data_IF_118649352741
#
_entry.id   IF_118649352741
#
_cell.length_a   1.000
_cell.length_b   1.000
_cell.length_c   1.000
_cell.angle_alpha   90.00
_cell.angle_beta   90.00
_cell.angle_gamma   90.00
#
_symmetry.space_group_name_H-M   'P 1'
#
loop_
_entity.id
_entity.type
_entity.pdbx_description
1 polymer ?
#
# COMPACT_ATOMS: atom_id res chain seq x y z
N UNK A 1 -15.32 -18.26 4.13
CA UNK A 1 -14.52 -19.81 4.35
C UNK A 1 -13.37 -19.23 4.72
N UNK A 2 -13.26 -19.92 6.19
CA UNK A 2 -12.01 -19.85 7.36
C UNK A 2 -10.56 -20.33 6.07
N UNK A 3 -9.68 -19.38 6.05
CA UNK A 3 -8.19 -20.03 5.59
C UNK A 3 -7.34 -19.20 5.70
N UNK A 4 -6.41 -19.17 6.60
CA UNK A 4 -5.02 -18.70 6.73
C UNK A 4 -4.76 -17.32 6.99
N UNK A 5 -4.56 -17.14 8.27
CA UNK A 5 -3.64 -16.21 9.01
C UNK A 5 -3.36 -17.40 10.25
N UNK A 6 -2.29 -17.96 9.96
CA UNK A 6 -1.14 -18.83 10.88
C UNK A 6 -0.02 -19.26 10.02
N UNK A 7 0.95 -18.37 10.24
CA UNK A 7 2.45 -19.47 10.17
C UNK A 7 3.44 -17.77 10.43
N UNK A 8 3.92 -17.22 11.05
CA UNK A 8 5.30 -16.59 11.26
C UNK A 8 5.89 -17.20 12.77
N UNK A 9 4.85 -17.73 13.52
CA UNK A 9 5.23 -18.05 14.95
C UNK A 9 6.20 -19.12 15.51
N UNK A 10 6.48 -20.03 14.88
CA UNK A 10 6.34 -21.59 14.77
C UNK A 10 7.90 -21.97 14.65
N UNK A 11 8.88 -21.05 13.94
CA UNK A 11 10.07 -21.51 13.69
C UNK A 11 10.95 -21.52 14.75
N UNK A 12 10.87 -20.27 15.97
CA UNK A 12 11.87 -20.34 16.98
C UNK A 12 11.37 -21.46 18.14
N UNK A 13 10.43 -22.19 17.94
CA UNK A 13 10.11 -23.13 18.88
C UNK A 13 10.61 -24.48 17.93
N UNK A 14 10.84 -24.87 17.15
CA UNK A 14 11.09 -26.35 16.37
C UNK A 14 12.44 -26.36 16.59
N UNK A 15 13.38 -25.30 17.05
CA UNK A 15 15.13 -25.67 16.89
C UNK A 15 14.76 -26.01 18.46
N UNK A 16 14.13 -25.38 19.24
CA UNK A 16 14.47 -26.00 20.97
C UNK A 16 13.83 -27.40 21.35
N UNK A 17 13.04 -28.04 19.94
CA UNK A 17 12.48 -29.26 20.52
C UNK A 17 13.57 -30.60 19.95
N UNK A 18 14.35 -30.07 18.81
CA UNK A 18 14.64 -31.06 18.21
C UNK A 18 16.20 -31.62 19.35
N UNK A 19 16.31 -30.61 19.73
CA UNK A 19 17.99 -31.08 21.18
C UNK A 19 16.97 -31.76 22.30
N UNK A 20 15.79 -32.28 22.71
CA UNK A 20 15.32 -33.26 23.18
C UNK A 20 15.02 -34.06 22.50
N UNK A 21 14.52 -34.70 21.68
CA UNK A 21 14.40 -35.97 20.82
C UNK A 21 15.68 -36.78 20.92
N UNK A 22 16.60 -37.21 21.39
CA UNK A 22 17.33 -37.81 20.94
C UNK A 22 16.79 -39.41 20.62
N UNK A 23 16.79 -40.26 20.20
CA UNK A 23 16.54 -41.66 20.01
C UNK A 23 17.61 -42.44 20.48
N UNK A 24 17.35 -43.06 21.76
CA UNK A 24 18.50 -43.35 23.14
C UNK A 24 19.39 -44.64 21.72
N UNK A 25 18.95 -45.38 20.98
CA UNK A 25 18.86 -46.41 20.65
C UNK A 25 18.87 -46.89 19.35
N UNK A 26 18.84 -45.57 18.76
CA UNK A 26 19.01 -45.77 17.04
C UNK A 26 20.79 -46.20 16.36
N UNK A 27 21.23 -47.71 16.68
CA UNK A 27 22.83 -47.59 15.98
C UNK A 27 22.67 -46.99 14.45
N UNK A 28 22.09 -46.40 13.89
CA UNK A 28 22.17 -46.11 12.24
C UNK A 28 21.72 -43.71 12.29
N UNK A 29 21.63 -43.79 13.46
CA UNK A 29 21.57 -42.32 13.79
C UNK A 29 22.86 -41.60 13.32
N UNK A 30 22.93 -40.86 12.47
CA UNK A 30 23.72 -39.82 12.04
C UNK A 30 23.81 -38.47 11.82
N UNK A 31 23.95 -38.18 12.81
CA UNK A 31 24.11 -36.29 13.44
C UNK A 31 24.16 -35.31 12.26
N UNK A 32 25.46 -35.93 11.13
CA UNK A 32 25.20 -35.40 10.35
C UNK A 32 24.15 -34.91 8.71
N UNK A 33 23.78 -36.07 8.96
CA UNK A 33 22.67 -36.58 7.83
C UNK A 33 21.30 -35.48 8.27
N UNK A 34 21.00 -35.96 9.84
CA UNK A 34 20.05 -35.33 10.48
C UNK A 34 19.95 -34.00 10.71
N UNK A 35 21.36 -33.32 10.40
CA UNK A 35 21.45 -31.51 10.12
C UNK A 35 21.54 -31.29 8.45
N UNK A 36 22.22 -32.29 8.04
CA UNK A 36 21.66 -31.67 6.51
C UNK A 36 20.27 -32.21 5.64
N UNK A 37 19.58 -32.63 6.65
CA UNK A 37 17.81 -32.55 6.29
C UNK A 37 17.67 -31.37 6.83
N UNK A 38 17.66 -31.20 8.11
CA UNK A 38 16.86 -29.92 8.55
C UNK A 38 17.86 -28.85 7.35
N UNK A 39 18.70 -28.64 7.60
CA UNK A 39 19.17 -27.63 6.57
C UNK A 39 18.69 -27.45 4.71
N UNK A 40 18.53 -28.79 4.41
CA UNK A 40 17.66 -28.69 3.04
C UNK A 40 16.33 -28.44 3.29
N UNK A 41 15.25 -28.73 3.99
CA UNK A 41 13.97 -28.16 4.84
C UNK A 41 13.79 -26.72 4.86
N UNK A 42 15.28 -26.51 5.46
CA UNK A 42 15.10 -24.50 5.88
C UNK A 42 15.67 -24.24 4.56
N UNK A 43 16.34 -24.58 3.70
CA UNK A 43 16.79 -23.88 2.82
C UNK A 43 15.32 -23.63 1.24
N UNK A 44 14.46 -25.14 1.27
CA UNK A 44 13.45 -25.07 0.21
C UNK A 44 12.16 -24.15 1.23
N UNK A 45 12.10 -23.96 2.37
CA UNK A 45 10.93 -23.26 2.74
C UNK A 45 11.60 -21.77 2.18
N UNK A 46 12.98 -21.26 2.77
CA UNK A 46 13.10 -19.96 2.36
C UNK A 46 13.17 -20.07 0.39
N UNK A 47 13.77 -20.64 0.01
CA UNK A 47 13.53 -20.39 -1.61
C UNK A 47 11.50 -20.80 -2.37
N UNK A 48 10.88 -21.40 -1.28
CA UNK A 48 9.43 -20.94 -1.23
C UNK A 48 8.82 -20.10 -1.17
N UNK A 49 9.04 -19.01 -0.35
CA UNK A 49 9.00 -17.69 0.74
C UNK A 49 8.98 -16.58 -1.00
N UNK A 50 10.31 -16.84 -1.55
CA UNK A 50 11.14 -16.07 -2.41
C UNK A 50 10.12 -16.18 -3.66
N UNK A 51 10.26 -17.27 -4.05
CA UNK A 51 9.36 -17.41 -4.91
C UNK A 51 7.99 -17.31 -4.97
N UNK A 52 6.88 -17.37 -3.81
CA UNK A 52 5.90 -16.68 -3.73
C UNK A 52 5.64 -15.37 -3.38
N UNK A 53 6.84 -14.81 -3.23
CA UNK A 53 7.13 -13.19 -3.12
C UNK A 53 6.84 -12.59 -4.63
N UNK A 54 8.19 -13.07 -5.10
CA UNK A 54 8.22 -12.95 -6.97
C UNK A 54 6.72 -13.42 -7.29
N UNK A 55 6.39 -14.24 -7.28
CA UNK A 55 5.02 -14.29 -8.36
C UNK A 55 3.97 -13.21 -7.68
N UNK A 56 4.12 -13.02 -6.27
CA UNK A 56 3.14 -11.89 -5.66
C UNK A 56 3.69 -10.20 -6.72
N UNK A 57 4.78 -10.29 -6.75
CA UNK A 57 5.26 -8.83 -7.73
C UNK A 57 4.93 -8.96 -8.76
N UNK A 58 4.57 -10.09 -9.93
CA UNK A 58 4.31 -10.68 -11.17
C UNK A 58 2.88 -10.19 -11.34
N UNK A 59 1.97 -10.54 -10.29
CA UNK A 59 0.37 -10.72 -10.15
C UNK A 59 0.16 -9.36 -9.71
N UNK A 60 0.81 -9.07 -9.25
CA UNK A 60 0.49 -7.20 -8.70
C UNK A 60 0.93 -5.97 -9.87
N UNK A 61 1.59 -6.41 -10.56
CA UNK A 61 1.62 -5.75 -12.28
C UNK A 61 0.57 -5.92 -13.18
N UNK A 62 -0.49 -6.92 -13.18
CA UNK A 62 -1.38 -6.90 -13.57
C UNK A 62 -2.48 -6.25 -13.82
N UNK A 63 -3.09 -5.64 -14.43
CA UNK A 63 -4.17 -4.53 -14.62
C UNK A 63 -5.33 -5.31 -14.03
N UNK A 64 -6.13 -4.14 -12.96
CA UNK A 64 -7.45 -5.35 -12.49
C UNK A 64 -8.46 -4.82 -13.30
N UNK A 65 -9.08 -6.04 -13.56
CA UNK A 65 -10.61 -6.13 -13.84
C UNK A 65 -11.49 -5.95 -13.42
N UNK A 66 -11.80 -6.19 -12.14
CA UNK A 66 -12.84 -6.06 -11.81
C UNK A 66 -12.55 -4.76 -10.44
N UNK A 67 -13.77 -3.93 -10.06
CA UNK A 67 -13.82 -3.44 -8.94
C UNK A 67 -13.59 -4.09 -7.29
N UNK A 68 -13.33 -5.14 -7.65
CA UNK A 68 -13.39 -5.94 -6.22
C UNK A 68 -13.92 -6.61 -5.62
N UNK A 69 -15.78 -5.88 -5.63
CA UNK A 69 -16.71 -6.70 -4.69
C UNK A 69 -17.75 -6.98 -6.37
N UNK A 70 -18.66 -8.09 -5.80
CA UNK A 70 -19.28 -8.78 -6.58
C UNK A 70 -20.47 -8.96 -6.28
N UNK A 71 -20.98 -8.92 -5.05
CA UNK A 71 -22.50 -9.00 -4.26
C UNK A 71 -22.85 -8.25 -4.64
N UNK A 72 -24.06 -8.07 -5.83
CA UNK A 72 -25.25 -7.32 -5.76
C UNK A 72 -25.97 -6.87 -4.46
N UNK A 73 -26.25 -5.45 -4.66
CA UNK A 73 -27.51 -5.67 -3.93
C UNK A 73 -29.15 -5.88 -3.92
N UNK A 74 -30.07 -6.53 -2.69
CA UNK A 74 -30.62 -7.36 -2.96
C UNK A 74 -31.92 -5.86 -3.44
N UNK A 75 -31.28 -4.63 -3.51
CA UNK A 75 -32.78 -3.76 -3.91
C UNK A 75 -31.67 -2.71 -4.44
N UNK A 76 -32.26 -2.04 -5.19
CA UNK A 76 -31.54 -0.28 -5.33
C UNK A 76 -32.02 0.31 -4.33
N UNK A 77 -30.50 1.36 -4.20
CA UNK A 77 -30.46 2.24 -3.25
C UNK A 77 -31.95 3.40 -2.77
N UNK A 78 -32.41 3.42 -1.86
CA UNK A 78 -33.42 4.27 -1.80
C UNK A 78 -33.03 5.54 -1.76
N UNK A 79 -34.19 6.74 -2.66
CA UNK A 79 -33.46 7.72 -3.34
C UNK A 79 -33.64 8.80 -1.95
N UNK A 80 -32.50 10.16 -1.63
CA UNK A 80 -32.87 10.87 -0.83
C UNK A 80 -32.23 11.23 0.24
N UNK A 81 -31.26 10.01 0.64
CA UNK A 81 -30.19 10.16 1.82
C UNK A 81 -29.27 11.33 1.58
N UNK A 82 -28.76 11.94 2.88
CA UNK A 82 -27.46 12.64 2.87
C UNK A 82 -26.24 12.13 3.10
N UNK A 83 -25.46 11.92 2.50
CA UNK A 83 -24.23 11.95 3.15
C UNK A 83 -23.06 12.61 3.31
N UNK A 84 -22.81 12.80 4.23
CA UNK A 84 -21.34 14.13 4.64
C UNK A 84 -20.31 13.32 4.18
N UNK A 85 -18.81 14.25 3.44
CA UNK A 85 -17.66 13.60 4.38
C UNK A 85 -16.85 14.73 5.11
N UNK A 86 -16.41 14.51 5.91
CA UNK A 86 -15.64 15.43 6.44
C UNK A 86 -13.92 14.91 5.94
N UNK A 87 -13.45 16.07 5.28
CA UNK A 87 -12.45 16.20 4.58
C UNK A 87 -10.89 16.60 5.38
N UNK A 88 -9.89 15.65 5.34
CA UNK A 88 -8.71 16.27 6.08
C UNK A 88 -7.70 17.02 5.70
N UNK A 89 -8.21 17.66 4.22
CA UNK A 89 -7.67 18.60 3.56
C UNK A 89 -6.49 18.09 2.43
N UNK A 90 -6.42 16.87 2.26
CA UNK A 90 -4.93 16.58 1.31
C UNK A 90 -5.76 16.55 0.02
N UNK A 91 -5.18 16.40 -0.97
CA UNK A 91 -5.61 16.28 -2.51
C UNK A 91 -6.18 14.92 -2.95
N UNK A 92 -5.37 13.94 -2.27
CA UNK A 92 -6.52 12.79 -2.30
C UNK A 92 -7.53 12.79 -1.86
N UNK A 93 -7.99 12.91 -0.58
CA UNK A 93 -9.19 13.29 -0.41
C UNK A 93 -10.06 14.13 -0.92
N UNK A 94 -9.66 15.17 -1.47
CA UNK A 94 -10.40 15.93 -2.51
C UNK A 94 -10.73 14.88 -3.90
N UNK A 95 -9.87 14.41 -4.03
CA UNK A 95 -10.32 13.75 -5.52
C UNK A 95 -11.35 12.52 -5.01
N UNK A 96 -11.21 12.03 -4.21
CA UNK A 96 -11.91 10.48 -3.43
C UNK A 96 -13.21 11.41 -3.08
N UNK A 97 -13.50 12.59 -2.60
CA UNK A 97 -14.53 13.38 -2.60
C UNK A 97 -15.43 13.43 -3.42
N UNK A 98 -14.63 14.04 -4.93
CA UNK A 98 -15.73 14.54 -6.18
C UNK A 98 -16.30 13.43 -6.60
N UNK A 99 -15.43 11.91 -6.57
CA UNK A 99 -16.22 10.70 -6.73
C UNK A 99 -17.15 10.31 -6.11
N UNK A 100 -17.27 10.24 -4.50
CA UNK A 100 -18.74 10.47 -3.89
C UNK A 100 -19.15 11.01 -4.25
N UNK A 101 -19.55 12.30 -4.70
CA UNK A 101 -20.71 13.26 -5.08
C UNK A 101 -21.03 12.52 -6.40
N UNK A 102 -20.29 12.18 -7.02
CA UNK A 102 -20.66 11.54 -8.32
C UNK A 102 -21.58 10.20 -8.57
N UNK A 103 -21.09 9.54 -7.33
CA UNK A 103 -21.69 8.11 -7.35
C UNK A 103 -23.09 8.35 -5.90
N UNK A 104 -22.97 9.57 -5.21
CA UNK A 104 -23.97 9.78 -4.52
C UNK A 104 -25.41 10.17 -5.26
N UNK A 105 -25.02 11.27 -6.71
CA UNK A 105 -25.53 11.60 -7.28
C UNK A 105 -26.48 10.21 -8.02
N UNK A 106 -25.49 9.63 -8.54
CA UNK A 106 -25.98 8.57 -9.37
C UNK A 106 -27.08 7.94 -8.83
N UNK A 107 -27.32 7.21 -7.31
CA UNK A 107 -28.35 6.51 -6.54
C UNK A 107 -29.19 7.41 -5.94
N UNK A 108 -29.26 8.76 -6.75
CA UNK A 108 -30.38 9.94 -6.28
C UNK A 108 -30.22 10.23 -4.76
N UNK A 109 -28.54 10.44 -3.98
CA UNK A 109 -28.28 10.58 -2.85
C UNK A 109 -28.00 12.28 -3.07
N UNK A 110 -28.52 13.10 -1.74
CA UNK A 110 -27.25 14.33 -1.90
C UNK A 110 -26.29 14.26 -1.30
N UNK A 111 -24.51 14.67 -1.44
CA UNK A 111 -23.71 14.54 -0.51
C UNK A 111 -23.41 16.44 -0.22
N UNK A 112 -22.20 16.52 0.79
CA UNK A 112 -21.90 17.38 1.50
C UNK A 112 -20.80 17.32 2.13
N UNK A 113 -19.75 18.32 1.51
CA UNK A 113 -18.48 18.63 2.52
C UNK A 113 -18.48 18.89 3.85
N UNK A 114 -17.95 18.74 4.42
CA UNK A 114 -17.62 19.70 5.58
C UNK A 114 -15.75 19.33 5.30
N UNK A 115 -15.35 20.86 5.37
CA UNK A 115 -14.05 21.34 5.40
C UNK A 115 -13.55 21.94 6.32
N UNK A 116 -12.50 22.34 6.71
CA UNK A 116 -11.92 23.28 8.11
C UNK A 116 -10.99 22.37 9.29
N UNK A 117 -10.96 20.95 8.43
CA UNK A 117 -9.49 20.37 9.71
C UNK A 117 -8.35 20.76 8.99
N UNK A 118 -7.26 21.40 9.87
CA UNK A 118 -6.12 21.45 9.55
C UNK A 118 -4.86 20.15 10.07
N UNK A 119 -4.39 19.80 8.97
CA UNK A 119 -3.18 18.81 9.25
C UNK A 119 -2.46 19.04 10.51
N UNK A 120 -2.29 20.47 10.84
CA UNK A 120 -1.28 20.90 12.07
C UNK A 120 -1.78 21.52 13.29
N UNK A 121 -3.47 20.90 13.06
CA UNK A 121 -4.42 21.18 14.44
C UNK A 121 -5.38 20.64 14.45
N UNK A 122 -5.22 19.21 13.93
CA UNK A 122 -6.62 18.08 13.90
C UNK A 122 -7.53 18.07 15.25
N UNK A 123 -6.26 18.31 16.18
CA UNK A 123 -7.11 17.94 17.78
C UNK A 123 -8.42 19.58 17.87
N UNK A 124 -7.98 20.50 17.79
CA UNK A 124 -8.56 21.95 17.71
C UNK A 124 -10.04 21.73 16.56
N UNK A 125 -9.56 21.55 15.13
CA UNK A 125 -10.27 21.75 14.17
C UNK A 125 -11.06 20.34 13.41
N UNK A 126 -10.69 19.27 13.94
CA UNK A 126 -11.15 18.34 13.41
C UNK A 126 -13.20 18.00 14.17
N UNK A 127 -12.56 18.27 15.30
CA UNK A 127 -13.84 18.15 16.30
C UNK A 127 -14.83 19.18 15.75
N UNK A 128 -14.42 20.30 15.62
CA UNK A 128 -15.32 21.68 14.75
C UNK A 128 -16.65 20.99 13.57
N UNK A 129 -15.63 20.39 12.36
CA UNK A 129 -15.85 19.88 11.33
C UNK A 129 -16.64 18.88 11.50
N UNK A 130 -16.90 18.05 12.66
CA UNK A 130 -17.35 16.72 12.78
C UNK A 130 -18.29 17.24 13.49
N UNK A 131 -18.42 18.31 13.88
CA UNK A 131 -19.91 18.51 14.90
C UNK A 131 -20.93 19.34 13.89
N UNK A 132 -20.10 19.94 12.99
CA UNK A 132 -20.65 20.39 11.80
C UNK A 132 -21.43 19.26 11.04
N UNK A 133 -20.93 18.37 11.13
CA UNK A 133 -21.49 17.21 10.23
C UNK A 133 -22.69 16.67 10.67
N UNK A 134 -22.30 16.21 12.17
CA UNK A 134 -23.53 15.63 12.59
C UNK A 134 -25.19 16.90 12.75
N UNK A 135 -24.72 18.27 12.74
CA UNK A 135 -25.89 19.10 13.05
C UNK A 135 -26.18 19.11 11.52
N UNK A 136 -25.63 18.44 10.54
CA UNK A 136 -26.49 18.66 9.10
C UNK A 136 -27.29 17.48 9.08
N UNK A 137 -27.50 16.20 10.64
CA UNK A 137 -28.90 14.88 10.78
C UNK A 137 -28.19 14.24 9.30
N UNK A 138 -26.81 13.99 8.73
CA UNK A 138 -27.09 13.15 7.47
C UNK A 138 -27.65 11.26 7.91
N UNK A 139 -27.40 10.73 6.96
CA UNK A 139 -27.63 9.50 6.60
C UNK A 139 -26.63 8.68 7.24
N UNK A 140 -24.92 9.02 7.14
CA UNK A 140 -23.90 8.95 6.58
C UNK A 140 -22.68 9.35 7.35
N UNK A 141 -21.88 9.35 7.77
CA UNK A 141 -20.55 10.61 7.73
C UNK A 141 -19.16 9.54 7.24
N UNK A 142 -18.60 9.64 6.19
CA UNK A 142 -17.32 9.53 5.87
C UNK A 142 -16.53 10.31 6.80
N UNK A 143 -14.86 10.04 7.23
CA UNK A 143 -14.11 10.44 7.90
C UNK A 143 -13.27 9.86 7.27
N UNK A 144 -11.70 10.51 7.84
CA UNK A 144 -10.16 9.97 7.62
C UNK A 144 -9.48 9.54 8.69
N UNK A 145 -8.75 8.19 8.56
CA UNK A 145 -7.93 7.97 9.79
C UNK A 145 -7.22 9.05 10.09
N UNK A 146 -6.62 9.84 9.37
CA UNK A 146 -5.72 11.39 9.64
C UNK A 146 -6.13 11.94 11.07
N UNK A 147 -7.12 12.02 11.10
CA UNK A 147 -7.77 12.68 12.51
C UNK A 147 -8.56 11.99 13.86
N UNK A 148 -8.74 10.44 13.48
CA UNK A 148 -9.21 9.88 14.16
C UNK A 148 -9.48 10.05 15.68
N UNK A 149 -8.58 9.95 15.98
CA UNK A 149 -8.47 10.32 17.72
C UNK A 149 -8.64 11.51 18.15
N UNK A 150 -8.34 12.39 17.46
CA UNK A 150 -9.29 13.91 17.77
C UNK A 150 -10.54 13.91 17.85
N UNK A 151 -11.49 13.12 17.21
CA UNK A 151 -12.76 13.06 17.18
C UNK A 151 -13.94 12.03 17.84
N UNK A 152 -13.24 11.55 19.20
CA UNK A 152 -14.06 10.42 19.65
C UNK A 152 -15.42 10.61 20.67
N UNK A 153 -15.16 12.15 21.18
CA UNK A 153 -16.58 12.86 21.51
C UNK A 153 -17.73 12.84 20.39
N UNK A 154 -17.04 13.17 19.26
CA UNK A 154 -18.07 13.34 17.88
C UNK A 154 -18.72 11.65 18.04
N UNK A 155 -17.54 11.13 17.72
CA UNK A 155 -18.34 9.14 17.09
C UNK A 155 -19.21 8.98 18.28
N UNK A 156 -18.94 8.87 19.65
CA UNK A 156 -20.04 8.97 20.54
C UNK A 156 -21.54 9.25 20.28
N UNK A 157 -21.06 10.44 20.16
CA UNK A 157 -22.86 11.43 19.46
C UNK A 157 -23.29 11.03 18.54
N UNK A 158 -22.14 10.29 17.37
CA UNK A 158 -23.17 9.82 16.28
C UNK A 158 -23.61 8.21 16.22
N UNK A 159 -22.86 8.00 16.97
CA UNK A 159 -23.37 6.36 17.70
C UNK A 159 -24.95 6.56 18.53
N UNK A 160 -24.97 7.57 19.52
CA UNK A 160 -26.29 8.00 20.26
C UNK A 160 -27.23 8.26 19.11
N UNK A 161 -26.81 8.99 18.07
CA UNK A 161 -27.79 9.16 16.74
C UNK A 161 -28.30 8.05 15.91
N UNK A 162 -27.56 7.28 15.95
CA UNK A 162 -27.96 6.31 15.20
C UNK A 162 -27.24 6.27 13.52
N UNK A 163 -26.01 6.84 13.60
CA UNK A 163 -25.27 8.07 12.29
C UNK A 163 -24.20 6.85 11.85
N UNK A 164 -24.16 5.92 11.24
CA UNK A 164 -23.21 5.36 10.55
C UNK A 164 -22.04 6.08 10.43
N UNK A 165 -20.92 5.89 10.35
CA UNK A 165 -19.51 6.48 10.19
C UNK A 165 -18.56 5.21 9.59
N UNK A 166 -18.12 6.08 8.20
CA UNK A 166 -17.47 5.16 7.51
C UNK A 166 -16.03 5.78 7.49
N UNK A 167 -14.61 4.88 7.89
CA UNK A 167 -13.30 5.68 8.16
C UNK A 167 -12.82 4.61 6.70
N UNK A 168 -12.10 5.61 6.05
CA UNK A 168 -11.33 5.24 4.83
C UNK A 168 -10.24 5.72 5.97
N UNK A 169 -9.05 5.02 5.49
CA UNK A 169 -7.43 5.06 5.93
C UNK A 169 -7.30 4.68 7.27
N UNK A 170 -7.87 3.82 7.93
CA UNK A 170 -8.46 3.56 9.53
C UNK A 170 -7.80 1.98 9.61
N UNK A 171 -7.37 2.08 11.28
CA UNK A 171 -6.29 0.70 11.71
C UNK A 171 -7.93 -0.03 12.33
N UNK A 172 -7.34 -1.31 12.63
CA UNK A 172 -8.09 -2.20 13.89
C UNK A 172 -9.50 -2.50 12.83
N UNK A 173 -10.08 -2.92 14.02
CA UNK A 173 -11.68 -3.20 13.61
C UNK A 173 -12.98 -1.94 13.99
N UNK A 174 -13.91 -2.25 13.36
CA UNK A 174 -15.10 -1.19 13.51
C UNK A 174 -15.47 -1.25 14.68
N UNK A 175 -15.62 -0.14 15.59
CA UNK A 175 -16.51 0.25 16.52
C UNK A 175 -17.08 1.33 17.33
N UNK A 176 -17.99 1.34 17.82
CA UNK A 176 -19.53 2.36 18.14
C UNK A 176 -19.76 2.48 16.73
N UNK A 177 -19.89 3.97 16.11
CA UNK A 177 -20.17 4.19 14.94
C UNK A 177 -19.48 3.92 13.69
N UNK A 178 -18.57 3.75 14.25
CA UNK A 178 -17.45 3.32 12.65
C UNK A 178 -18.34 1.85 12.33
N UNK A 179 -18.90 1.99 11.34
CA UNK A 179 -19.21 0.44 10.66
C UNK A 179 -18.25 0.00 9.77
N UNK A 180 -17.48 0.82 9.16
CA UNK A 180 -16.31 0.06 8.06
C UNK A 180 -14.96 1.01 8.53
N UNK A 181 -14.33 0.01 8.37
CA UNK A 181 -12.43 0.20 8.59
C UNK A 181 -11.58 -0.20 7.57
N UNK A 182 -12.24 -0.85 6.93
CA UNK A 182 -11.36 -2.15 5.70
C UNK A 182 -11.29 -1.06 4.31
N UNK A 183 -11.53 -0.20 3.97
CA UNK A 183 -11.43 0.72 2.61
C UNK A 183 -10.17 1.67 2.94
N UNK A 184 -9.12 1.27 2.04
CA UNK A 184 -7.59 1.54 2.36
C UNK A 184 -7.54 1.13 3.90
N UNK A 185 -7.37 0.34 4.56
CA UNK A 185 -7.64 -0.35 5.68
C UNK A 185 -6.25 -0.85 5.88
N UNK A 186 -5.91 -1.77 6.82
CA UNK A 186 -5.29 -2.96 6.97
C UNK A 186 -4.60 -3.80 6.51
N UNK A 187 -5.75 -4.65 5.54
CA UNK A 187 -5.65 -5.61 4.81
C UNK A 187 -5.06 -5.22 3.70
N UNK A 188 -5.41 -3.95 2.82
CA UNK A 188 -4.96 -3.31 1.67
C UNK A 188 -3.39 -2.96 2.07
N UNK A 189 -2.88 -2.52 3.40
CA UNK A 189 -2.11 -1.36 2.92
C UNK A 189 -0.85 -2.86 3.73
N UNK A 190 -1.38 -3.73 4.29
CA UNK A 190 -0.34 -5.21 4.12
C UNK A 190 0.27 -5.35 2.91
N UNK A 191 -0.99 -5.81 1.65
CA UNK A 191 -0.70 -6.32 0.50
C UNK A 191 0.24 -5.47 -0.43
N UNK A 192 0.01 -3.97 0.02
CA UNK A 192 0.94 -3.45 -0.84
C UNK A 192 2.21 -3.30 0.00
N UNK A 193 2.39 -3.26 1.15
CA UNK A 193 3.77 -3.30 1.76
C UNK A 193 4.32 -3.93 1.52
N UNK A 194 3.81 -5.90 1.10
CA UNK A 194 4.67 -6.95 1.16
C UNK A 194 4.84 -6.71 -0.55
N UNK A 195 4.11 -6.47 -1.35
CA UNK A 195 4.57 -6.07 -2.50
C UNK A 195 5.64 -5.34 -2.78
N UNK A 196 5.51 -4.23 -2.13
CA UNK A 196 6.78 -2.99 -2.55
C UNK A 196 7.95 -3.43 -1.81
N UNK A 197 7.85 -4.50 -1.10
CA UNK A 197 8.93 -5.00 0.32
C UNK A 197 9.86 -6.11 -1.34
N UNK A 198 9.16 -7.23 -2.07
CA UNK A 198 9.14 -8.02 -2.26
C UNK A 198 9.94 -7.12 -3.37
N UNK A 199 9.22 -6.06 -4.45
CA UNK A 199 10.25 -5.52 -5.64
C UNK A 199 11.27 -5.07 -4.96
N UNK A 200 11.32 -4.48 -4.29
CA UNK A 200 12.79 -4.29 -3.53
C UNK A 200 14.00 -5.35 -3.80
N UNK A 201 12.97 -6.24 -3.20
CA UNK A 201 14.14 -7.74 -2.90
C UNK A 201 14.64 -8.30 -4.51
N UNK A 202 13.76 -7.96 -4.97
CA UNK A 202 14.24 -8.67 -6.72
C UNK A 202 14.64 -7.86 -7.49
N UNK A 203 14.72 -6.20 -7.20
CA UNK A 203 15.69 -5.32 -8.04
C UNK A 203 16.68 -4.68 -7.01
N UNK A 204 17.06 -5.20 -5.99
CA UNK A 204 18.28 -5.16 -5.46
C UNK A 204 19.49 -5.78 -6.32
N UNK A 205 20.75 -5.29 -6.15
CA UNK A 205 21.58 -6.04 -6.59
C UNK A 205 21.96 -7.83 -5.94
N UNK A 206 22.72 -8.26 -6.49
CA UNK A 206 22.53 -9.63 -6.01
C UNK A 206 23.47 -9.46 -4.47
N UNK A 207 24.50 -8.72 -4.27
CA UNK A 207 25.64 -8.17 -3.19
C UNK A 207 25.37 -7.38 -2.68
N UNK A 208 23.76 -6.69 -2.74
CA UNK A 208 23.86 -5.64 -2.34
C UNK A 208 22.85 -6.12 -0.96
N UNK A 209 23.71 -5.42 0.34
CA UNK A 209 22.34 -5.30 1.23
C UNK A 209 22.04 -3.87 1.19
N UNK A 210 20.33 -4.22 0.91
CA UNK A 210 19.41 -2.83 0.33
C UNK A 210 19.07 -2.25 1.75
N UNK A 211 19.54 -0.69 1.75
CA UNK A 211 19.40 -0.08 2.44
C UNK A 211 17.90 0.79 2.18
N UNK A 212 17.15 0.84 2.78
CA UNK A 212 15.80 1.87 2.22
C UNK A 212 15.22 2.81 3.65
N UNK A 213 15.43 3.90 3.16
CA UNK A 213 14.65 5.13 3.75
C UNK A 213 13.54 5.19 3.49
N UNK A 214 12.22 4.78 4.87
CA UNK A 214 11.16 4.82 4.91
C UNK A 214 10.63 6.08 5.05
N UNK A 215 10.04 7.35 4.00
CA UNK A 215 9.59 8.20 5.07
C UNK A 215 8.05 8.03 5.24
N UNK A 216 8.06 8.63 6.40
CA UNK A 216 6.80 8.10 7.04
C UNK A 216 5.69 9.11 8.01
N UNK A 217 4.38 9.12 7.62
CA UNK A 217 3.24 9.75 8.10
C UNK A 217 2.75 9.25 9.18
N UNK A 218 2.21 10.31 10.18
CA UNK A 218 1.19 9.80 11.34
C UNK A 218 0.21 9.55 11.37
N UNK A 219 -0.26 8.50 10.71
CA UNK A 219 -1.52 8.05 9.96
C UNK A 219 -1.92 6.45 10.53
N UNK A 220 -2.72 5.83 11.62
CA UNK A 220 -2.75 4.52 11.61
C UNK A 220 -2.69 3.45 10.24
N UNK A 221 -3.46 3.49 9.59
CA UNK A 221 -3.22 2.69 8.34
C UNK A 221 -1.63 2.57 7.35
N UNK A 222 -0.79 3.71 7.91
CA UNK A 222 -0.09 3.44 7.19
C UNK A 222 1.39 3.03 8.04
N UNK A 223 0.89 3.13 9.90
CA UNK A 223 1.75 2.40 10.46
C UNK A 223 1.79 0.92 10.37
N UNK A 224 0.37 0.09 10.11
CA UNK A 224 0.38 -1.49 8.96
C UNK A 224 1.79 -1.57 8.42
N UNK A 225 1.22 -0.48 7.37
CA UNK A 225 2.50 -0.61 5.80
C UNK A 225 3.74 -0.31 6.45
N UNK A 226 3.75 0.38 7.51
CA UNK A 226 5.51 0.26 7.54
C UNK A 226 5.90 -1.04 8.15
N UNK A 227 5.26 -1.47 9.23
CA UNK A 227 5.64 -2.69 9.97
C UNK A 227 5.93 -4.06 8.64
N UNK A 228 4.56 -4.10 8.28
CA UNK A 228 4.62 -5.63 7.02
C UNK A 228 5.71 -5.43 5.87
N UNK A 229 6.27 -3.75 5.82
CA UNK A 229 6.86 -3.65 4.51
C UNK A 229 8.40 -3.88 5.18
N UNK A 230 9.11 -3.41 6.30
CA UNK A 230 9.77 -3.92 7.49
C UNK A 230 9.99 -5.63 7.56
N UNK A 231 9.24 -6.30 8.25
CA UNK A 231 8.69 -7.51 8.54
C UNK A 231 9.01 -8.22 7.14
N UNK A 232 8.44 -8.44 6.20
CA UNK A 232 8.52 -8.73 4.44
C UNK A 232 10.29 -8.65 3.68
N UNK A 233 10.48 -7.26 4.08
CA UNK A 233 11.93 -7.30 3.50
C UNK A 233 12.73 -7.44 4.18
N UNK A 234 13.02 -8.26 6.08
CA UNK A 234 13.34 -8.63 7.00
C UNK A 234 13.53 -10.10 6.37
N UNK A 235 12.34 -10.46 6.05
CA UNK A 235 12.21 -12.16 5.95
C UNK A 235 13.30 -12.40 4.51
N UNK A 236 12.93 -11.48 3.65
CA UNK A 236 13.54 -12.11 2.03
C UNK A 236 14.72 -11.80 2.21
N UNK A 237 15.45 -10.69 3.19
CA UNK A 237 16.89 -10.37 2.99
C UNK A 237 17.12 -10.14 4.35
N UNK A 238 18.05 -11.13 5.16
CA UNK A 238 18.51 -10.88 6.26
C UNK A 238 19.28 -9.61 6.51
N UNK A 239 20.37 -9.25 5.53
CA UNK A 239 20.74 -8.20 5.52
C UNK A 239 20.39 -6.92 5.05
N UNK A 240 19.00 -6.87 4.36
CA UNK A 240 18.25 -5.30 4.43
C UNK A 240 18.29 -4.66 5.63
N UNK A 241 18.23 -3.48 5.22
CA UNK A 241 17.93 -2.52 6.25
C UNK A 241 16.41 -1.40 6.34
N UNK A 242 15.68 -1.58 6.77
CA UNK A 242 15.23 0.10 6.57
C UNK A 242 14.81 1.18 7.98
N UNK A 243 15.09 2.24 7.55
CA UNK A 243 15.36 3.21 8.77
C UNK A 243 14.06 4.16 8.27
N UNK A 244 13.30 4.67 9.28
CA UNK A 244 12.34 5.39 9.34
C UNK A 244 12.45 6.78 9.83
N UNK A 245 12.06 7.75 8.58
CA UNK A 245 12.44 9.10 8.01
C UNK A 245 10.75 9.90 8.50
N UNK A 246 10.34 9.97 9.75
CA UNK A 246 9.11 10.98 9.77
C UNK A 246 8.85 12.35 9.90
N UNK A 247 7.75 12.08 8.30
CA UNK A 247 7.34 13.42 7.64
C UNK A 247 6.48 14.38 8.92
N UNK A 248 7.65 15.73 8.98
CA UNK A 248 6.13 16.38 9.79
C UNK A 248 4.98 16.93 8.97
N UNK A 249 4.05 16.96 9.21
CA UNK A 249 2.78 17.12 8.22
C UNK A 249 2.42 18.42 8.52
N UNK A 250 3.24 19.34 9.11
CA UNK A 250 3.25 20.92 9.15
C UNK A 250 3.94 21.52 8.24
N UNK A 251 4.82 20.76 7.45
CA UNK A 251 5.99 20.84 7.03
C UNK A 251 6.06 20.21 5.57
N UNK A 252 4.61 19.74 5.06
CA UNK A 252 4.78 18.68 3.77
C UNK A 252 5.65 19.73 2.83
N UNK A 253 5.43 20.53 2.56
CA UNK A 253 5.52 21.47 1.62
C UNK A 253 6.96 21.65 1.59
N UNK A 254 8.28 21.11 2.50
CA UNK A 254 9.30 20.92 2.56
C UNK A 254 9.74 19.43 2.40
N UNK A 255 8.63 18.69 2.39
CA UNK A 255 9.17 17.20 2.30
C UNK A 255 10.09 16.89 1.09
N UNK A 256 9.83 17.27 -0.18
CA UNK A 256 10.69 16.96 -1.45
C UNK A 256 12.44 17.70 -1.05
N UNK A 257 12.41 18.25 -0.12
CA UNK A 257 13.41 18.85 0.43
C UNK A 257 14.60 18.12 1.15
N UNK A 258 13.43 17.56 2.36
CA UNK A 258 13.79 16.68 3.47
C UNK A 258 14.00 15.18 2.50
N UNK A 259 13.36 14.81 1.92
CA UNK A 259 13.51 13.56 1.00
C UNK A 259 15.19 13.41 0.77
N UNK A 260 15.85 14.49 -0.03
CA UNK A 260 16.62 14.46 -1.01
C UNK A 260 18.08 14.78 -0.18
N UNK A 261 17.98 15.80 0.91
CA UNK A 261 18.86 15.82 2.57
C UNK A 261 19.05 14.49 2.65
N UNK A 262 18.16 13.72 2.96
CA UNK A 262 18.42 12.63 3.86
C UNK A 262 19.13 11.29 2.70
N UNK A 263 18.43 11.30 1.80
CA UNK A 263 19.26 10.52 0.73
C UNK A 263 20.69 11.18 0.01
N UNK A 264 21.18 12.64 0.68
CA UNK A 264 22.10 12.79 0.23
C UNK A 264 23.26 12.21 1.32
N UNK A 265 22.71 11.85 2.48
CA UNK A 265 23.66 11.08 3.68
C UNK A 265 23.25 9.70 3.43
N UNK A 266 22.56 9.06 3.07
CA UNK A 266 22.28 8.13 3.32
C UNK A 266 23.04 7.00 2.23
N UNK A 267 23.85 5.56 2.72
CA UNK A 267 24.33 4.67 1.97
C UNK A 267 23.89 3.96 1.15
N UNK A 268 22.58 4.04 1.02
CA UNK A 268 20.96 3.24 0.26
C UNK A 268 20.67 4.17 -0.29
N UNK A 269 20.64 3.57 -1.73
CA UNK A 269 19.11 3.69 -3.03
C UNK A 269 18.26 3.95 -2.70
N UNK A 270 17.17 3.30 -2.14
CA UNK A 270 15.93 3.25 -2.01
C UNK A 270 15.58 4.26 -1.11
N UNK A 271 14.40 4.90 -1.90
CA UNK A 271 13.76 5.62 -0.98
C UNK A 271 12.29 5.09 -1.20
N UNK A 272 11.62 5.20 -0.30
CA UNK A 272 9.94 4.47 0.17
C UNK A 272 9.30 5.90 0.84
N UNK A 273 8.30 6.10 -0.25
CA UNK A 273 7.23 7.26 0.11
C UNK A 273 5.81 6.30 0.95
N UNK A 274 5.45 6.41 1.98
CA UNK A 274 4.18 6.24 2.23
C UNK A 274 3.11 6.66 1.63
N UNK A 275 3.45 7.52 1.38
CA UNK A 275 1.74 8.14 0.89
C UNK A 275 2.40 8.73 -0.62
N UNK A 276 1.22 8.62 -1.59
CA UNK A 276 1.48 10.03 -2.66
C UNK A 276 1.96 11.29 -2.73
N UNK A 277 1.09 11.49 -1.23
CA UNK A 277 1.01 13.59 -0.90
C UNK A 277 2.74 13.69 -0.63
N UNK A 278 3.12 12.63 -0.26
CA UNK A 278 4.71 13.90 0.36
C UNK A 278 5.70 13.14 -1.32
N UNK A 279 5.32 12.99 -2.61
CA UNK A 279 6.15 12.53 -3.79
C UNK A 279 6.34 13.87 -4.08
N UNK A 280 5.27 15.04 -4.12
CA UNK A 280 4.90 16.28 -4.85
C UNK A 280 6.71 16.96 -4.88
N UNK A 281 7.30 16.94 -6.44
CA UNK A 281 9.17 17.46 -6.26
C UNK A 281 9.73 16.96 -5.74
N UNK A 282 9.72 15.77 -5.06
CA UNK A 282 10.84 14.98 -4.74
C UNK A 282 11.45 14.26 -6.00
N UNK A 283 11.05 14.53 -6.84
CA UNK A 283 12.10 13.90 -8.23
C UNK A 283 12.98 15.35 -8.51
N UNK A 284 12.25 16.56 -8.85
CA UNK A 284 12.77 17.96 -8.84
C UNK A 284 14.15 17.96 -8.04
N UNK A 285 13.88 17.70 -6.49
CA UNK A 285 15.01 17.94 -5.59
C UNK A 285 15.99 16.94 -5.47
N UNK A 286 15.80 15.78 -5.69
CA UNK A 286 16.91 14.37 -5.98
C UNK A 286 17.64 14.61 -7.13
N UNK A 287 16.76 15.47 -8.09
CA UNK A 287 17.31 15.71 -9.52
C UNK A 287 18.82 16.56 -9.54
N UNK A 288 18.60 17.82 -8.47
CA UNK A 288 19.58 18.78 -7.56
C UNK A 288 20.47 18.08 -6.90
N UNK A 289 20.13 17.17 -5.92
CA UNK A 289 21.02 16.70 -4.76
C UNK A 289 22.29 16.14 -5.21
N UNK A 290 23.26 16.31 -4.37
CA UNK A 290 24.86 15.29 -4.04
C UNK A 290 24.41 14.16 -3.59
N UNK A 291 23.88 13.25 -4.48
CA UNK A 291 23.63 11.65 -3.81
C UNK A 291 24.82 10.95 -4.16
N UNK A 292 25.36 10.15 -3.35
CA UNK A 292 25.99 9.12 -3.18
C UNK A 292 25.82 8.05 -4.07
N UNK A 293 24.73 7.76 -4.58
CA UNK A 293 24.18 6.48 -5.70
C UNK A 293 23.07 7.07 -5.89
N UNK A 294 22.56 6.79 -7.31
CA UNK A 294 21.11 7.82 -7.92
C UNK A 294 20.14 6.51 -7.37
N UNK A 295 18.98 7.70 -6.80
CA UNK A 295 17.86 7.13 -5.63
C UNK A 295 17.04 6.63 -6.56
N UNK A 296 15.94 5.38 -6.01
CA UNK A 296 15.56 4.95 -6.76
C UNK A 296 13.95 5.41 -5.84
N UNK A 297 13.23 5.61 -6.48
CA UNK A 297 11.85 6.22 -5.34
C UNK A 297 10.47 5.30 -5.91
N UNK A 298 10.43 4.58 -4.55
CA UNK A 298 9.54 3.79 -4.35
C UNK A 298 8.18 4.48 -3.55
N UNK A 299 6.71 3.94 -3.84
CA UNK A 299 5.72 4.77 -3.07
C UNK A 299 4.55 4.28 -3.24
N UNK A 300 3.58 4.51 -2.55
CA UNK A 300 2.28 4.22 -2.09
C UNK A 300 1.14 4.70 -1.92
N UNK A 301 0.11 4.57 -3.13
CA UNK A 301 -0.78 5.38 -3.79
C UNK A 301 -0.40 6.61 -4.63
N UNK A 302 0.08 6.38 -5.98
CA UNK A 302 1.06 6.91 -6.94
C UNK A 302 0.02 7.91 -7.62
N UNK A 303 0.65 9.70 -7.29
CA UNK A 303 -0.29 10.73 -7.53
C UNK A 303 -0.57 10.80 -9.58
N UNK A 304 -1.28 11.68 -9.76
CA UNK A 304 -1.18 11.79 -11.19
C UNK A 304 0.23 11.94 -11.97
N UNK A 305 1.04 13.26 -10.89
CA UNK A 305 1.84 13.27 -11.23
C UNK A 305 2.93 12.45 -11.46
N UNK A 306 3.23 11.69 -10.36
CA UNK A 306 3.72 10.23 -10.45
C UNK A 306 3.82 9.44 -11.44
N UNK A 307 2.64 8.97 -11.54
CA UNK A 307 2.18 8.32 -13.13
C UNK A 307 2.74 8.97 -14.40
N UNK A 308 2.58 10.39 -14.77
CA UNK A 308 3.12 10.91 -15.63
C UNK A 308 4.31 11.34 -15.53
N UNK A 309 5.50 10.82 -14.40
CA UNK A 309 6.89 10.90 -14.66
C UNK A 309 7.47 9.71 -14.91
N UNK A 310 6.19 8.57 -14.87
CA UNK A 310 7.01 7.21 -14.81
C UNK A 310 6.36 6.93 -16.50
N UNK A 311 5.61 7.42 -16.55
CA UNK A 311 5.14 7.58 -18.58
C UNK A 311 6.13 8.37 -19.71
N UNK A 312 6.45 9.43 -18.67
CA UNK A 312 8.04 10.15 -19.65
C UNK A 312 9.12 9.36 -19.47
N UNK A 313 9.47 8.49 -18.47
CA UNK A 313 10.66 7.77 -18.26
C UNK A 313 11.08 6.97 -19.17
N UNK A 314 12.11 6.60 -20.26
CA UNK A 314 12.39 5.94 -21.21
C UNK A 314 12.61 4.44 -20.57
N UNK A 315 12.36 3.55 -21.16
CA UNK A 315 12.71 1.87 -20.74
C UNK A 315 14.32 2.16 -21.01
N UNK A 316 14.81 1.51 -19.72
CA UNK A 316 16.04 1.35 -20.06
C UNK A 316 16.94 -0.09 -19.57
N UNK A 317 17.66 -0.76 -20.15
CA UNK A 317 18.44 -1.89 -19.97
C UNK A 317 18.99 -2.02 -18.91
N UNK A 318 18.24 -2.71 -17.66
CA UNK A 318 18.38 -3.60 -16.93
C UNK A 318 19.60 -4.37 -16.42
N UNK A 319 21.03 -4.02 -15.40
CA UNK A 319 21.84 -5.06 -15.48
C UNK A 319 20.57 -6.34 -15.21
N UNK A 320 21.11 -7.45 -15.76
CA UNK A 320 20.38 -8.53 -15.51
C UNK A 320 20.23 -9.31 -14.17
N UNK A 321 19.29 -9.75 -13.92
CA UNK A 321 18.69 -9.67 -11.81
C UNK A 321 19.32 -11.34 -11.98
N UNK A 322 20.21 -11.49 -10.81
CA UNK A 322 21.08 -12.68 -10.51
C UNK A 322 20.19 -13.98 -11.03
N UNK A 323 19.19 -14.52 -11.31
CA UNK A 323 18.26 -15.25 -11.18
C UNK A 323 19.05 -16.13 -12.47
N UNK A 324 18.91 -14.76 -13.31
CA UNK A 324 19.26 -15.61 -14.75
C UNK A 324 20.52 -15.69 -15.53
N UNK A 325 21.94 -15.93 -14.55
CA UNK A 325 23.20 -16.32 -14.47
C UNK A 325 23.76 -17.32 -14.14
N UNK A 326 22.46 -17.82 -13.52
CA UNK A 326 22.92 -19.61 -13.08
C UNK A 326 22.56 -20.69 -14.01
N UNK A 327 21.81 -19.95 -15.12
CA UNK A 327 21.48 -21.53 -15.95
C UNK A 327 22.47 -21.52 -16.89
N UNK A 328 23.46 -21.08 -17.00
CA UNK A 328 24.76 -21.21 -18.31
C UNK A 328 25.47 -22.25 -17.41
N UNK A 329 25.62 -23.67 -17.81
CA UNK A 329 26.32 -24.57 -17.72
C UNK A 329 27.40 -24.55 -18.28
N UNK A 330 29.06 -23.92 -17.44
CA UNK A 330 29.73 -23.68 -18.23
C UNK A 330 30.81 -22.48 -18.18
N UNK A 331 29.96 -21.54 -17.52
CA UNK A 331 30.71 -20.41 -17.32
C UNK A 331 32.07 -20.34 -16.24
N UNK A 332 32.82 -19.67 -16.64
CA UNK A 332 34.24 -19.58 -16.04
C UNK A 332 34.02 -18.78 -14.47
N UNK A 333 33.68 -19.40 -13.28
CA UNK A 333 33.87 -18.55 -12.07
C UNK A 333 34.39 -17.02 -12.15
N UNK A 334 35.58 -17.36 -12.83
CA UNK A 334 36.38 -15.67 -12.78
C UNK A 334 35.83 -14.59 -13.40
N UNK A 335 35.20 -15.32 -14.54
CA UNK A 335 34.26 -14.24 -15.40
C UNK A 335 33.00 -13.78 -14.56
N UNK A 336 32.62 -14.70 -13.74
CA UNK A 336 31.04 -14.45 -12.89
C UNK A 336 31.05 -13.16 -12.07
N UNK A 337 32.92 -13.41 -11.73
CA UNK A 337 33.17 -12.64 -10.43
C UNK A 337 33.43 -11.09 -10.94
N UNK A 338 33.86 -10.95 -12.48
CA UNK A 338 33.92 -9.78 -12.88
C UNK A 338 32.68 -9.42 -13.44
N UNK A 339 31.51 -9.88 -13.85
CA UNK A 339 30.30 -9.79 -14.30
C UNK A 339 29.41 -9.25 -12.81
N UNK A 340 29.34 -9.86 -11.85
CA UNK A 340 28.82 -9.23 -10.76
C UNK A 340 29.73 -7.84 -10.42
N UNK A 341 30.56 -7.71 -10.52
CA UNK A 341 31.61 -6.81 -10.03
C UNK A 341 30.58 -4.81 -10.73
N UNK A 342 30.21 -4.93 -11.98
CA UNK A 342 29.20 -4.44 -12.95
C UNK A 342 27.79 -4.07 -12.89
N UNK A 343 26.94 -4.86 -11.67
CA UNK A 343 25.83 -5.62 -11.79
C UNK A 343 25.17 -3.86 -10.36
N UNK A 344 26.11 -3.31 -10.36
CA UNK A 344 25.51 -1.31 -9.51
C UNK A 344 24.71 -1.08 -10.19
N UNK A 345 23.62 -0.59 -9.96
CA UNK A 345 23.44 1.06 -10.55
C UNK A 345 24.17 1.87 -11.22
N UNK A 346 24.43 2.58 -12.20
CA UNK A 346 25.66 3.20 -12.47
C UNK A 346 25.07 4.45 -12.91
N UNK A 347 23.64 4.87 -13.15
CA UNK A 347 23.29 6.08 -13.56
C UNK A 347 21.92 6.45 -13.22
N UNK A 348 21.84 7.53 -13.24
CA UNK A 348 20.45 8.04 -12.79
C UNK A 348 19.18 7.55 -13.72
N UNK A 349 19.38 7.53 -14.54
CA UNK A 349 18.23 6.55 -15.86
C UNK A 349 18.26 5.30 -15.24
N UNK A 350 18.79 4.28 -14.89
CA UNK A 350 18.60 3.22 -14.04
C UNK A 350 18.03 3.03 -12.85
N UNK A 351 18.47 4.26 -11.77
CA UNK A 351 17.45 4.47 -10.75
C UNK A 351 15.65 4.95 -11.31
N UNK A 352 15.64 5.67 -12.30
CA UNK A 352 14.48 5.93 -12.31
C UNK A 352 13.95 4.59 -13.11
N UNK A 353 14.34 4.30 -14.06
CA UNK A 353 13.61 2.76 -14.61
C UNK A 353 13.16 1.83 -13.37
N UNK A 354 13.71 1.60 -12.41
CA UNK A 354 13.60 0.92 -10.91
C UNK A 354 12.56 1.36 -10.63
N UNK A 355 11.77 2.37 -10.82
CA UNK A 355 10.98 3.39 -9.90
C UNK A 355 9.88 2.82 -10.19
N UNK A 356 8.61 2.25 -8.69
CA UNK A 356 7.85 1.84 -8.38
C UNK A 356 6.47 2.33 -7.19
N UNK A 357 5.41 2.16 -7.53
CA UNK A 357 4.12 3.01 -6.87
C UNK A 357 2.87 2.04 -7.18
N UNK A 358 2.54 1.77 -5.93
CA UNK A 358 1.18 1.25 -5.99
C UNK A 358 0.00 1.84 -6.24
N UNK A 359 -0.88 1.48 -7.18
CA UNK A 359 -2.07 2.44 -7.28
C UNK A 359 -2.82 2.38 -6.20
N UNK A 360 -3.81 3.69 -5.70
CA UNK A 360 -4.68 3.43 -4.83
C UNK A 360 -5.91 4.45 -5.50
N UNK A 361 -6.87 3.59 -6.44
CA UNK A 361 -7.72 3.87 -6.75
C UNK A 361 -8.79 4.73 -6.33
N UNK A 362 -8.02 5.97 -6.17
CA UNK A 362 -9.59 7.40 -5.31
C UNK A 362 -10.55 7.23 -5.94
N UNK A 363 -10.42 7.74 -6.94
CA UNK A 363 -12.02 7.45 -7.60
C UNK A 363 -13.11 6.64 -7.77
N UNK A 364 -12.55 4.96 -7.41
CA UNK A 364 -12.88 3.76 -7.27
C UNK A 364 -13.19 3.95 -5.98
N UNK A 365 -12.54 4.18 -4.99
CA UNK A 365 -12.52 4.34 -3.34
C UNK A 365 -13.66 5.41 -3.19
N UNK A 366 -14.11 6.51 -3.57
CA UNK A 366 -15.22 7.01 -3.26
C UNK A 366 -16.43 6.43 -4.13
N UNK A 367 -16.31 5.73 -5.08
CA UNK A 367 -17.84 5.04 -5.33
C UNK A 367 -17.93 3.80 -4.23
N UNK A 368 -16.74 3.13 -3.66
CA UNK A 368 -16.98 2.12 -3.07
C UNK A 368 -17.24 2.50 -1.52
N UNK A 369 -17.08 3.97 -0.90
CA UNK A 369 -18.02 4.20 0.07
C UNK A 369 -19.28 4.55 0.15
N UNK A 370 -19.60 4.95 -0.80
CA UNK A 370 -21.22 4.92 -1.66
C UNK A 370 -21.72 3.67 -1.58
N UNK A 371 -21.12 2.56 -2.07
CA UNK A 371 -21.57 1.20 -2.32
C UNK A 371 -21.82 0.89 -0.90
N UNK A 372 -20.45 0.75 0.31
CA UNK A 372 -20.99 0.48 1.36
C UNK A 372 -22.02 1.13 2.31
N UNK A 373 -21.95 2.36 2.28
CA UNK A 373 -23.57 3.39 3.03
C UNK A 373 -24.87 2.53 1.90
N UNK A 374 -24.66 2.27 0.95
CA UNK A 374 -25.93 1.85 0.69
C UNK A 374 -26.39 0.70 1.31
N UNK A 375 -25.19 -0.48 1.03
CA UNK A 375 -25.43 -1.22 2.06
C UNK A 375 -26.01 -1.54 3.33
N UNK A 376 -25.18 -0.83 4.40
CA UNK A 376 -25.38 -0.54 5.69
C UNK A 376 -26.97 0.41 5.89
N UNK A 377 -27.38 1.06 5.10
CA UNK A 377 -28.51 2.06 4.75
C UNK A 377 -29.74 1.23 4.55
N UNK A 378 -29.30 0.18 3.63
CA UNK A 378 -30.74 -1.41 3.39
C UNK A 378 -30.67 -2.48 4.12
N UNK A 379 -29.32 -2.21 5.07
CA UNK A 379 -29.67 -3.50 6.57
C UNK A 379 -28.91 -4.75 5.91
N UNK A 380 -27.61 -4.41 5.33
CA UNK A 380 -27.09 -5.88 4.04
C UNK A 380 -25.50 -5.18 4.66
N UNK A 381 -25.08 -6.40 4.35
CA UNK A 381 -24.07 -6.93 4.58
C UNK A 381 -22.57 -6.17 4.02
N UNK A 382 -21.59 -5.42 4.74
CA UNK A 382 -21.04 -4.75 3.57
C UNK A 382 -19.90 -5.41 3.06
N UNK A 383 -19.67 -4.94 1.44
CA UNK A 383 -19.38 -6.11 0.72
C UNK A 383 -17.67 -6.03 1.01
N UNK A 384 -16.80 -6.82 1.29
CA UNK A 384 -15.54 -7.61 1.16
C UNK A 384 -14.78 -7.76 0.19
N UNK A 385 -13.46 -7.11 -0.09
CA UNK A 385 -12.74 -7.36 -0.90
C UNK A 385 -11.63 -5.89 -1.54
N UNK A 386 -10.80 -6.44 -1.80
CA UNK A 386 -9.50 -5.40 -1.81
C UNK A 386 -10.06 -4.35 -2.97
N UNK A 387 -9.28 -3.26 -3.16
CA UNK A 387 -9.49 -1.94 -3.73
C UNK A 387 -8.90 -2.64 -5.23
N UNK A 388 -8.91 -2.39 -6.48
CA UNK A 388 -8.60 -2.37 -7.93
C UNK A 388 -7.29 -1.85 -7.53
N UNK A 389 -6.19 -2.31 -7.48
CA UNK A 389 -4.90 -1.92 -7.19
C UNK A 389 -3.95 -2.77 -8.32
N UNK A 390 -2.55 -1.94 -8.56
CA UNK A 390 -1.65 -2.71 -9.26
C UNK A 390 -0.71 -1.99 -9.32
N UNK A 391 0.74 -2.70 -9.04
CA UNK A 391 2.08 -2.29 -9.18
C UNK A 391 1.99 -1.37 -10.11
N UNK A 392 2.68 0.05 -10.31
CA UNK A 392 2.88 0.78 -11.41
C UNK A 392 3.90 1.02 -11.62
N UNK A 393 4.89 0.61 -13.09
CA UNK A 393 6.52 1.01 -12.92
C UNK A 393 6.52 1.69 -14.11
N UNK A 394 7.75 1.89 -14.75
CA UNK A 394 7.67 2.39 -15.89
C UNK A 394 7.39 1.57 -17.29
N UNK A 395 7.45 -0.23 -16.34
CA UNK A 395 7.08 -1.04 -17.81
C UNK A 395 5.77 -0.64 -18.15
N UNK A 396 4.56 -0.59 -17.19
CA UNK A 396 3.47 -0.84 -17.41
C UNK A 396 2.39 0.61 -17.11
N UNK A 397 3.43 1.46 -16.94
CA UNK A 397 2.99 2.92 -16.79
C UNK A 397 1.54 3.63 -17.64
N UNK A 398 2.44 3.08 -18.96
CA UNK A 398 1.44 3.61 -20.22
C UNK A 398 -0.13 2.75 -20.49
N UNK A 399 0.06 1.74 -20.00
CA UNK A 399 -1.27 1.43 -19.91
C UNK A 399 -2.32 1.14 -18.77
N UNK A 400 -2.03 1.74 -17.49
CA UNK A 400 -2.68 2.17 -16.40
C UNK A 400 -3.92 2.77 -16.85
N UNK A 401 -5.19 2.36 -15.91
CA UNK A 401 -6.19 3.11 -16.44
C UNK A 401 -6.42 4.23 -15.54
N UNK A 402 -6.99 5.46 -15.90
CA UNK A 402 -6.45 6.64 -15.73
C UNK A 402 -8.01 7.80 -15.84
N UNK A 403 -8.17 8.33 -15.08
CA UNK A 403 -9.55 9.36 -15.01
C UNK A 403 -8.75 10.29 -16.18
N UNK A 404 -10.13 11.37 -16.70
CA UNK A 404 -10.05 12.55 -17.39
C UNK A 404 -8.31 13.70 -16.40
N UNK A 405 -8.25 13.02 -15.44
CA UNK A 405 -7.32 14.40 -14.50
C UNK A 405 -6.08 13.62 -14.36
N UNK A 406 -5.44 11.98 -14.81
CA UNK A 406 -4.77 11.28 -14.76
C UNK A 406 -4.48 10.72 -13.23
N UNK A 407 -5.86 10.34 -12.82
CA UNK A 407 -5.74 9.71 -11.25
C UNK A 407 -5.81 8.40 -11.88
N UNK A 408 -5.35 7.11 -11.18
CA UNK A 408 -4.93 6.03 -11.21
C UNK A 408 -6.87 5.37 -11.33
N UNK A 409 -7.49 4.65 -12.14
CA UNK A 409 -9.09 4.72 -10.98
C UNK A 409 -9.18 2.93 -11.12
N UNK A 410 -7.67 2.45 -11.77
CA UNK A 410 -7.53 0.65 -11.70
C UNK A 410 -8.46 0.17 -13.14
N UNK A 411 -9.80 0.31 -13.09
CA UNK A 411 -10.37 -0.38 -14.28
C UNK A 411 -11.44 0.59 -14.25
N UNK A 412 -11.38 0.56 -16.14
CA UNK A 412 -11.93 1.61 -16.43
C UNK A 412 -13.53 1.80 -16.86
N UNK A 413 -14.00 1.02 -16.79
CA UNK A 413 -15.64 0.40 -16.56
C UNK A 413 -16.17 0.10 -14.92
N UNK A 414 -15.43 1.02 -13.89
CA UNK A 414 -15.69 0.58 -12.51
C UNK A 414 -17.00 1.41 -12.25
N UNK A 415 -17.79 2.59 -12.93
CA UNK A 415 -18.96 2.95 -12.84
C UNK A 415 -19.88 1.78 -13.34
N UNK A 416 -19.66 1.40 -14.19
CA UNK A 416 -20.86 0.79 -14.99
C UNK A 416 -20.63 -0.63 -14.21
N UNK A 417 -19.63 -1.26 -13.27
CA UNK A 417 -19.66 -2.60 -12.58
C UNK A 417 -20.33 -2.23 -11.22
N UNK A 418 -20.51 -0.85 -10.79
CA UNK A 418 -21.33 -0.34 -9.57
C UNK A 418 -22.37 -0.16 -10.04
N UNK A 419 -22.88 0.82 -11.26
CA UNK A 419 -24.56 0.58 -11.50
C UNK A 419 -25.12 -0.65 -11.55
N UNK A 420 -24.29 -1.77 -12.20
CA UNK A 420 -24.71 -3.05 -12.17
C UNK A 420 -24.97 -3.68 -11.26
N UNK A 421 -24.28 -3.70 -9.88
CA UNK A 421 -24.05 -3.99 -8.38
C UNK A 421 -25.53 -3.70 -7.79
N UNK A 422 -26.04 -1.89 -8.23
CA UNK A 422 -26.64 -1.18 -7.40
C UNK A 422 -28.34 -1.44 -8.28
N UNK A 423 -28.10 -2.23 -8.99
CA UNK A 423 -29.90 -2.75 -9.78
C UNK A 423 -30.49 -1.47 -10.67
N UNK A 424 -29.25 -0.23 -11.06
CA UNK A 424 -29.17 0.86 -11.79
C UNK A 424 -29.40 0.73 -13.45
N UNK A 425 -29.80 -0.33 -14.35
CA UNK A 425 -29.89 -0.91 -15.16
C UNK A 425 -30.85 -0.26 -16.22
#
# INVERSE_FOLDING_TARGET
MRRSIVMVAVTAAALALASCAMPADDPNWNASEAAEAVFEEDAAEEAAVEDEALAGVDAALAAPTTIGVDAPLTAAPQSGALIVSVLDGSEGDTVMSAAMAEAAETVGWTYQEVTGVDPADTFTTAPLAFQEALDLKPAGIRISGAYLDAITEGLAAAEAAGIPVICTGCAGAPTGAIVDTSLDGDAQNTAWAQTLAAYVYANKAPDEDAAVEMFTLPVPALNTFGIEFIGTLATLCRECSVLEQPVDVTLLADAPLFVADTMSISLGRWALLQSGNISAGVSDALATAVLFEPTVVLGRGASAADIAALQATPPVELPAAAGDAAAEEGADPAAAEDAAADATLATPEQAAALQAWTGLPLPVLGWRVIDQFARVLGGEALADGPLPSQLITVANAADVALDENGNYIGVADYKEQFAALWGLQ
#
